data_IF_909302325008
#
_entry.id   IF_909302325008
#
_cell.length_a   1.000
_cell.length_b   1.000
_cell.length_c   1.000
_cell.angle_alpha   90.00
_cell.angle_beta   90.00
_cell.angle_gamma   90.00
#
_symmetry.space_group_name_H-M   'P 1'
#
loop_
_entity.id
_entity.type
_entity.pdbx_description
1 polymer ?
#
# COMPACT_ATOMS: atom_id res chain seq x y z
N UNK A 1 7.45 11.26 16.33
CA UNK A 1 6.38 11.45 15.33
C UNK A 1 6.24 10.88 14.53
N UNK A 2 4.74 10.17 14.21
CA UNK A 2 4.41 9.82 12.58
C UNK A 2 3.92 10.62 11.63
N UNK A 3 4.23 11.25 10.49
CA UNK A 3 3.74 12.30 9.57
C UNK A 3 2.71 11.27 8.75
N UNK A 4 1.60 11.08 8.70
CA UNK A 4 0.42 10.78 7.91
C UNK A 4 0.20 11.99 6.43
N UNK A 5 -0.06 11.15 5.54
CA UNK A 5 -0.17 11.26 4.21
C UNK A 5 -1.81 11.73 4.08
N UNK A 6 -2.15 12.57 4.02
CA UNK A 6 -3.62 12.32 3.60
C UNK A 6 -4.23 13.27 2.44
N UNK A 7 -4.59 13.20 1.26
CA UNK A 7 -5.42 13.68 0.58
C UNK A 7 -6.32 14.68 1.01
N UNK A 8 -6.25 15.78 0.68
CA UNK A 8 -7.16 17.20 1.15
C UNK A 8 -8.29 16.94 0.40
N UNK A 9 -8.45 16.60 -0.75
CA UNK A 9 -9.63 16.69 -1.76
C UNK A 9 -10.74 15.67 -1.12
N UNK A 10 -9.82 14.53 -1.19
CA UNK A 10 -10.98 13.22 -1.13
C UNK A 10 -11.06 12.73 0.57
N UNK A 11 -9.53 13.27 1.21
CA UNK A 11 -9.76 12.89 2.72
C UNK A 11 -9.40 11.44 2.94
N UNK A 12 -8.25 11.03 2.00
CA UNK A 12 -7.96 9.44 1.81
C UNK A 12 -6.88 9.25 2.24
N UNK A 13 -6.27 8.57 3.48
CA UNK A 13 -4.99 8.37 3.52
C UNK A 13 -3.99 8.07 2.50
N UNK A 14 -3.19 8.30 2.74
CA UNK A 14 -2.21 7.85 1.59
C UNK A 14 -0.77 7.09 2.32
N UNK A 15 -0.25 6.59 1.85
CA UNK A 15 0.45 5.66 1.96
C UNK A 15 1.53 5.71 1.17
N UNK A 16 3.56 5.86 1.77
CA UNK A 16 4.57 5.26 0.72
C UNK A 16 4.56 3.62 0.91
N UNK A 17 5.31 3.29 -0.24
CA UNK A 17 5.78 1.78 -0.33
C UNK A 17 5.92 1.64 0.51
N UNK A 18 6.63 1.80 1.75
CA UNK A 18 7.44 1.68 2.76
C UNK A 18 6.59 0.97 4.00
N UNK A 19 5.08 2.22 4.43
CA UNK A 19 4.46 1.84 5.14
C UNK A 19 3.08 0.46 4.66
N UNK A 20 2.93 0.87 3.15
CA UNK A 20 2.23 -0.14 2.63
C UNK A 20 2.61 -1.53 3.02
N UNK A 21 4.29 -1.62 3.00
CA UNK A 21 5.48 -2.92 2.48
C UNK A 21 5.06 -3.38 4.49
N UNK A 22 5.43 -2.62 5.45
CA UNK A 22 4.89 -2.42 6.89
C UNK A 22 3.90 -3.24 7.57
N UNK A 23 2.95 -2.38 7.10
CA UNK A 23 1.84 -3.34 6.92
C UNK A 23 1.23 -4.60 6.63
N UNK A 24 1.69 -5.09 5.03
CA UNK A 24 1.99 -5.78 4.71
C UNK A 24 2.54 -7.35 4.73
N UNK A 25 3.71 -6.46 5.93
CA UNK A 25 4.65 -7.96 6.05
C UNK A 25 5.40 -8.34 5.00
N UNK A 26 6.00 -6.95 4.46
CA UNK A 26 6.52 -7.51 3.33
C UNK A 26 7.63 -6.15 2.92
N UNK A 27 9.05 -6.71 1.96
CA UNK A 27 9.80 -5.50 1.81
C UNK A 27 9.24 -4.75 0.91
N UNK A 28 9.20 -3.19 0.66
CA UNK A 28 9.28 -1.98 0.11
C UNK A 28 9.57 -2.68 -1.57
N UNK A 29 10.48 -2.94 -2.11
CA UNK A 29 10.95 -3.73 -3.29
C UNK A 29 9.89 -4.63 -3.68
N UNK A 30 9.37 -5.82 -2.82
CA UNK A 30 8.70 -6.34 -2.77
C UNK A 30 7.32 -6.09 -3.54
N UNK A 31 6.58 -5.05 -2.33
CA UNK A 31 5.45 -4.34 -2.98
C UNK A 31 5.40 -3.63 -4.45
N UNK A 32 6.29 -2.95 -4.32
CA UNK A 32 6.18 -2.01 -5.69
C UNK A 32 6.28 -3.17 -6.67
N UNK A 33 6.98 -4.41 -6.22
CA UNK A 33 7.09 -5.16 -7.75
C UNK A 33 5.74 -6.10 -7.51
N UNK A 34 4.94 -6.30 -6.46
CA UNK A 34 3.39 -6.54 -6.60
C UNK A 34 2.77 -5.92 -7.35
N UNK A 35 3.07 -4.11 -7.13
CA UNK A 35 1.97 -3.16 -7.72
C UNK A 35 2.53 -3.22 -9.00
N UNK A 36 3.51 -3.56 -9.68
CA UNK A 36 3.70 -3.54 -11.11
C UNK A 36 3.30 -4.73 -11.96
N UNK A 37 3.34 -5.80 -11.28
CA UNK A 37 2.44 -6.95 -11.64
C UNK A 37 0.67 -7.03 -11.35
N UNK A 38 0.29 -6.03 -11.07
CA UNK A 38 -1.15 -6.33 -10.87
C UNK A 38 -1.12 -6.84 -9.63
N UNK A 39 -0.67 -7.56 -8.51
CA UNK A 39 -0.78 -8.43 -7.57
C UNK A 39 -0.99 -7.85 -6.36
N UNK A 40 -0.47 -6.10 -5.94
CA UNK A 40 -1.12 -5.18 -5.38
C UNK A 40 -1.77 -3.94 -5.58
N UNK A 41 -2.34 -2.98 -5.09
CA UNK A 41 -3.28 -2.23 -5.50
C UNK A 41 -2.34 -1.09 -6.35
N UNK A 42 -3.05 -0.45 -7.15
CA UNK A 42 -2.38 0.41 -7.92
C UNK A 42 -1.85 1.49 -7.31
N UNK A 43 -0.72 2.48 -7.69
CA UNK A 43 -0.47 3.90 -7.18
C UNK A 43 -1.49 4.62 -7.21
N UNK A 44 -1.92 5.31 -6.16
CA UNK A 44 -3.43 6.36 -6.20
C UNK A 44 -2.48 7.45 -6.97
N UNK A 45 -1.23 7.97 -6.83
CA UNK A 45 -0.74 9.08 -7.27
C UNK A 45 0.65 9.40 -6.97
N UNK A 46 1.53 9.96 -7.53
CA UNK A 46 3.25 10.25 -7.59
C UNK A 46 3.16 11.69 -7.01
N UNK A 47 3.64 11.60 -5.85
CA UNK A 47 3.97 13.26 -5.78
C UNK A 47 5.57 13.34 -5.04
N UNK A 48 6.27 14.10 -5.96
CA UNK A 48 7.89 14.75 -5.61
C UNK A 48 8.51 13.47 -5.73
N UNK A 49 8.11 12.21 -6.80
CA UNK A 49 9.01 11.33 -6.66
C UNK A 49 8.17 10.12 -5.82
N UNK A 50 8.09 10.36 -4.89
CA UNK A 50 7.31 9.13 -3.82
C UNK A 50 5.72 8.42 -4.60
N UNK A 51 5.95 7.38 -4.87
CA UNK A 51 4.67 6.80 -5.44
C UNK A 51 3.85 6.70 -4.00
N UNK A 52 2.53 6.93 -3.83
CA UNK A 52 1.75 6.74 -3.25
C UNK A 52 0.27 5.97 -3.00
N UNK A 53 -0.14 5.07 -2.60
CA UNK A 53 -0.89 3.88 -2.59
C UNK A 53 -2.11 4.87 -1.53
N UNK A 54 -3.83 4.59 -1.55
CA UNK A 54 -4.37 4.90 -0.75
C UNK A 54 -4.31 3.18 0.42
N UNK A 55 -4.08 4.02 1.32
CA UNK A 55 -4.22 2.78 3.03
C UNK A 55 -5.14 1.78 2.84
N UNK A 56 -6.70 2.47 2.19
CA UNK A 56 -7.97 1.54 2.63
C UNK A 56 -7.85 0.67 1.25
N UNK A 57 -7.46 0.84 0.19
CA UNK A 57 -7.26 -0.31 -1.11
C UNK A 57 -5.89 -1.68 -0.45
N UNK A 58 -4.70 -0.87 0.53
CA UNK A 58 -3.95 -1.74 0.96
C UNK A 58 -4.25 -2.68 1.86
N UNK A 59 -5.22 -1.90 2.83
CA UNK A 59 -5.97 -2.75 3.60
C UNK A 59 -6.78 -3.43 3.21
N UNK A 60 -7.80 -3.79 2.13
CA UNK A 60 -8.82 -4.38 1.55
C UNK A 60 -8.07 -5.75 1.07
N UNK A 61 -6.87 -4.90 0.36
CA UNK A 61 -6.17 -6.44 -0.67
C UNK A 61 -5.45 -7.14 -0.01
N UNK A 62 -4.80 -6.62 1.31
CA UNK A 62 -4.12 -7.79 2.46
C UNK A 62 -4.77 -8.52 3.36
N UNK A 63 -6.53 -7.68 4.02
CA UNK A 63 -6.72 -8.59 4.10
C UNK A 63 -7.97 -9.74 3.13
N UNK A 64 -7.91 -9.79 1.98
CA UNK A 64 -7.94 -10.72 1.18
C UNK A 64 -7.10 -12.13 0.65
N UNK A 65 -5.70 -10.89 0.62
CA UNK A 65 -4.60 -12.04 0.74
C UNK A 65 -4.58 -12.99 1.68
N UNK A 66 -4.53 -12.15 3.14
CA UNK A 66 -4.59 -13.52 4.46
C UNK A 66 -6.21 -14.42 4.28
N UNK A 67 -6.77 -14.12 3.40
CA UNK A 67 -7.85 -14.66 3.38
C UNK A 67 -7.69 -16.36 2.86
N UNK A 68 -6.30 -16.51 2.44
CA UNK A 68 -6.19 -16.93 1.80
C UNK A 68 -5.39 -17.97 2.57
N UNK A 69 -5.82 -18.94 3.15
CA UNK A 69 -4.51 -19.94 4.32
C UNK A 69 -3.35 -19.65 3.95
N UNK A 70 -2.38 -19.51 4.80
CA UNK A 70 -1.53 -19.67 4.96
C UNK A 70 -1.16 -21.34 5.39
N UNK A 71 -1.32 -22.11 4.51
CA UNK A 71 -1.14 -23.69 4.77
C UNK A 71 0.48 -23.42 5.57
N UNK A 72 0.88 -23.96 6.95
CA UNK A 72 1.76 -23.95 7.13
C UNK A 72 2.79 -25.39 6.86
#
# INVERSE_FOLDING_TARGET
MKPTIIDADSGRELWTAAECADYAGTSRGTFTSYAGRNRAPKPATKHHGLTLWVAEEVRDWNATRNRRPQEE
#
